data_IF_886520120019
#
_entry.id   IF_886520120019
#
_cell.length_a   1.000
_cell.length_b   1.000
_cell.length_c   1.000
_cell.angle_alpha   90.00
_cell.angle_beta   90.00
_cell.angle_gamma   90.00
#
_symmetry.space_group_name_H-M   'P 1'
#
loop_
_entity.id
_entity.type
_entity.pdbx_description
1 polymer ?
#
# COMPACT_ATOMS: atom_id res chain seq x y z
N UNK A 1 -5.49 2.88 1.88
CA UNK A 1 -6.40 1.39 1.72
C UNK A 1 -8.08 1.50 1.60
N UNK A 2 -8.98 1.01 1.38
CA UNK A 2 -10.22 1.05 1.06
C UNK A 2 -11.07 -0.19 1.13
N UNK A 3 -11.73 -0.22 2.34
CA UNK A 3 -12.81 -1.47 2.85
C UNK A 3 -13.89 -0.63 2.26
N UNK A 4 -15.06 -1.40 1.22
CA UNK A 4 -16.19 -1.26 1.29
C UNK A 4 -17.23 -2.39 1.25
N UNK A 5 -18.47 -1.95 1.32
CA UNK A 5 -19.53 -3.25 1.15
C UNK A 5 -19.96 -2.95 -0.43
N UNK A 6 -20.23 -4.37 -0.72
CA UNK A 6 -20.80 -4.58 -2.31
C UNK A 6 -21.86 -4.02 -2.32
N UNK A 7 -23.34 -3.55 -1.28
CA UNK A 7 -24.60 -3.18 -1.19
C UNK A 7 -24.47 -2.30 -0.60
N UNK A 8 -24.83 -0.99 -0.84
CA UNK A 8 -25.44 0.63 0.15
C UNK A 8 -26.16 1.57 -0.18
N UNK A 9 -26.60 2.05 0.60
CA UNK A 9 -28.02 3.10 -0.33
C UNK A 9 -26.45 4.12 -1.24
N UNK A 10 -27.36 4.90 -2.21
CA UNK A 10 -26.76 5.45 -2.93
C UNK A 10 -28.05 6.34 -3.30
N UNK A 11 -28.02 7.61 -2.71
CA UNK A 11 -28.81 8.56 -3.16
C UNK A 11 -30.05 8.35 -2.61
N UNK A 12 -30.48 7.63 -1.39
CA UNK A 12 -32.03 7.28 -0.84
C UNK A 12 -32.17 5.86 -1.34
N UNK A 13 -31.94 5.79 -2.06
CA UNK A 13 -32.00 4.09 -3.38
C UNK A 13 -30.81 2.79 -2.44
N UNK A 14 -31.12 1.85 -2.48
CA UNK A 14 -30.37 0.64 -2.12
C UNK A 14 -30.01 0.26 -3.55
N UNK A 15 -29.11 0.13 -3.43
CA UNK A 15 -27.75 -0.10 -5.11
C UNK A 15 -26.94 -1.53 -4.60
N UNK A 16 -27.45 -2.23 -5.22
CA UNK A 16 -26.46 -3.68 -5.36
C UNK A 16 -25.44 -3.94 -5.76
N UNK A 17 -24.51 -2.78 -6.54
CA UNK A 17 -23.36 -2.67 -7.12
C UNK A 17 -22.88 -1.48 -6.89
N UNK A 18 -23.29 -0.86 -5.65
CA UNK A 18 -22.41 0.66 -5.27
C UNK A 18 -20.96 -0.06 -5.06
N UNK A 19 -20.54 -0.84 -4.25
CA UNK A 19 -19.13 -1.15 -3.82
C UNK A 19 -18.48 -1.30 -5.02
N UNK A 20 -18.94 -2.22 -6.35
CA UNK A 20 -18.09 -2.16 -7.64
C UNK A 20 -18.49 -0.69 -8.57
N UNK A 21 -19.18 -0.31 -8.29
CA UNK A 21 -18.90 1.49 -8.94
C UNK A 21 -17.83 2.07 -8.09
N UNK A 22 -17.91 2.10 -6.75
CA UNK A 22 -17.20 2.73 -5.64
C UNK A 22 -15.55 2.14 -6.14
N UNK A 23 -15.15 1.24 -6.11
CA UNK A 23 -14.32 0.57 -6.67
C UNK A 23 -13.37 1.28 -8.09
N UNK A 24 -14.90 1.04 -9.12
CA UNK A 24 -14.16 1.14 -10.64
C UNK A 24 -13.38 2.58 -10.22
N UNK A 25 -14.50 3.67 -9.52
CA UNK A 25 -13.81 5.36 -9.29
C UNK A 25 -12.72 5.05 -8.92
N UNK A 26 -12.38 4.36 -7.38
CA UNK A 26 -11.18 4.66 -7.03
C UNK A 26 -9.71 4.09 -8.22
N UNK A 27 -10.09 3.26 -8.55
CA UNK A 27 -9.01 2.83 -9.32
C UNK A 27 -9.06 3.13 -10.58
N UNK A 28 -9.94 3.82 -11.11
CA UNK A 28 -9.30 5.15 -12.15
C UNK A 28 -8.62 6.22 -11.69
N UNK A 29 -8.65 6.75 -10.65
CA UNK A 29 -8.25 7.84 -10.08
C UNK A 29 -6.64 7.30 -9.31
N UNK A 30 -6.67 5.94 -8.98
CA UNK A 30 -5.00 5.64 -8.30
C UNK A 30 -5.37 3.81 -8.40
N UNK A 31 -5.06 3.07 -10.05
CA UNK A 31 -4.93 1.49 -10.02
C UNK A 31 -4.14 0.79 -8.93
N UNK A 32 -3.26 1.58 -8.16
CA UNK A 32 -2.62 0.82 -7.19
C UNK A 32 -3.39 0.35 -5.91
N UNK A 33 -4.10 1.58 -5.82
CA UNK A 33 -4.72 2.08 -4.18
C UNK A 33 -5.17 0.70 -3.82
N UNK A 34 -4.98 -0.17 -2.77
CA UNK A 34 -5.62 -1.50 -2.14
C UNK A 34 -7.33 -1.15 -1.54
N UNK A 35 -8.08 -1.93 -2.03
CA UNK A 35 -9.49 -2.31 -1.64
C UNK A 35 -9.73 -3.55 -1.51
N UNK A 36 -10.72 -3.52 -0.38
CA UNK A 36 -11.17 -4.62 -0.22
C UNK A 36 -12.56 -4.48 -0.06
N UNK A 37 -13.42 -5.41 -0.76
CA UNK A 37 -14.21 -5.68 -1.71
C UNK A 37 -15.34 -6.84 -0.46
N UNK A 38 -16.09 -6.01 0.32
CA UNK A 38 -17.04 -7.37 1.52
C UNK A 38 -18.33 -7.51 0.43
N UNK A 39 -18.03 -9.08 0.70
CA UNK A 39 -19.90 -9.11 0.25
C UNK A 39 -20.35 -10.58 0.83
N UNK A 40 -21.49 -11.10 0.97
CA UNK A 40 -21.84 -12.37 1.40
C UNK A 40 -22.59 -13.29 0.13
N UNK A 41 -22.28 -12.64 -1.25
CA UNK A 41 -22.30 -13.02 -2.41
C UNK A 41 -21.16 -13.80 -3.00
N UNK A 42 -20.65 -14.73 -2.94
CA UNK A 42 -19.67 -15.68 -3.59
C UNK A 42 -19.17 -15.14 -5.05
N UNK A 43 -20.03 -14.84 -5.53
CA UNK A 43 -20.24 -14.85 -7.28
C UNK A 43 -19.86 -12.99 -7.69
N UNK A 44 -19.46 -12.31 -6.59
CA UNK A 44 -18.89 -11.16 -6.43
C UNK A 44 -17.17 -11.22 -6.65
N UNK A 45 -16.74 -12.73 -6.02
CA UNK A 45 -15.42 -12.86 -6.24
C UNK A 45 -14.69 -13.06 -7.44
N UNK A 46 -15.58 -13.48 -8.32
CA UNK A 46 -14.88 -13.41 -9.65
C UNK A 46 -15.09 -11.43 -10.52
N UNK A 47 -15.76 -10.58 -9.95
CA UNK A 47 -16.04 -9.55 -10.20
C UNK A 47 -14.47 -8.86 -9.57
N UNK A 48 -14.35 -8.67 -8.61
CA UNK A 48 -13.36 -8.28 -7.88
C UNK A 48 -11.94 -8.65 -8.31
N UNK A 49 -11.86 -10.01 -8.49
CA UNK A 49 -10.25 -10.40 -9.28
C UNK A 49 -10.24 -9.55 -10.54
N UNK A 50 -11.30 -9.52 -11.31
CA UNK A 50 -11.07 -8.37 -12.84
C UNK A 50 -10.65 -7.10 -12.41
N UNK A 51 -11.51 -6.47 -11.77
CA UNK A 51 -11.16 -5.60 -10.81
C UNK A 51 -9.73 -5.17 -10.11
N UNK A 52 -9.27 -6.34 -9.93
CA UNK A 52 -8.01 -6.06 -9.16
C UNK A 52 -8.03 -5.55 -7.64
N UNK A 53 -9.30 -6.05 -7.23
CA UNK A 53 -9.74 -6.02 -6.08
C UNK A 53 -9.21 -6.97 -4.57
N UNK A 54 -9.45 -6.80 -3.30
CA UNK A 54 -9.52 -7.84 -2.33
C UNK A 54 -10.98 -8.21 -2.36
N UNK A 55 -11.57 -9.73 -2.31
CA UNK A 55 -12.74 -9.95 -1.94
C UNK A 55 -12.55 -10.55 -0.42
N UNK A 56 -13.38 -10.00 0.26
CA UNK A 56 -14.13 -11.11 1.72
C UNK A 56 -15.24 -11.51 2.21
N UNK A 57 -15.83 -12.52 2.15
CA UNK A 57 -16.48 -13.61 2.14
C UNK A 57 -17.12 -13.16 3.74
N UNK A 58 -18.20 -12.24 4.09
CA UNK A 58 -18.87 -11.82 5.41
C UNK A 58 -19.20 -12.98 6.30
N UNK A 59 -19.59 -14.10 5.54
CA UNK A 59 -20.16 -15.33 6.20
C UNK A 59 -18.84 -16.32 6.71
N UNK A 60 -17.76 -16.20 6.40
CA UNK A 60 -16.59 -16.72 6.70
C UNK A 60 -16.39 -16.88 7.83
N UNK A 61 -15.78 -18.02 8.50
CA UNK A 61 -15.80 -18.38 9.66
C UNK A 61 -14.33 -17.48 10.11
N UNK A 62 -13.31 -17.35 9.00
CA UNK A 62 -12.08 -16.88 9.30
C UNK A 62 -11.94 -15.42 9.21
N UNK A 63 -13.55 -14.38 8.76
CA UNK A 63 -13.32 -13.10 8.55
C UNK A 63 -12.35 -12.49 9.14
N UNK A 64 -12.02 -12.56 10.47
CA UNK A 64 -11.63 -11.45 11.53
C UNK A 64 -10.00 -11.87 10.98
N UNK A 65 -9.34 -12.99 10.58
CA UNK A 65 -7.79 -13.30 10.07
C UNK A 65 -7.88 -12.37 8.60
N UNK A 66 -8.45 -13.20 7.91
CA UNK A 66 -8.92 -12.63 6.61
C UNK A 66 -8.78 -11.19 6.22
N UNK A 67 -9.06 -10.14 7.31
CA UNK A 67 -9.56 -9.06 7.07
C UNK A 67 -7.78 -8.26 7.55
N UNK A 68 -7.78 -9.15 8.75
CA UNK A 68 -6.28 -8.49 9.61
C UNK A 68 -5.14 -8.68 8.43
N UNK A 69 -4.88 -10.15 8.00
CA UNK A 69 -4.23 -10.03 6.59
C UNK A 69 -4.36 -9.33 5.76
N UNK A 70 -5.00 -9.15 5.19
CA UNK A 70 -5.45 -8.16 4.11
C UNK A 70 -4.91 -6.59 4.87
N UNK A 71 -5.27 -6.21 6.18
CA UNK A 71 -4.95 -4.76 5.90
C UNK A 71 -3.35 -5.10 6.52
N UNK A 72 -2.94 -6.01 6.83
CA UNK A 72 -1.19 -5.85 7.23
C UNK A 72 -0.53 -6.00 5.85
N UNK A 73 -0.93 -6.82 4.81
CA UNK A 73 -0.23 -7.29 3.40
C UNK A 73 -0.38 -5.99 2.39
N UNK A 74 -1.73 -5.14 2.34
CA UNK A 74 -1.94 -4.37 1.67
C UNK A 74 -2.05 -2.60 2.22
N UNK A 75 -2.41 -2.44 3.61
CA UNK A 75 -2.86 -1.52 3.75
C UNK A 75 -1.43 -1.01 4.17
N UNK A 76 -0.56 -1.43 4.32
CA UNK A 76 0.83 -0.96 4.83
C UNK A 76 1.39 -1.18 6.56
N UNK A 77 0.32 -1.71 6.92
CA UNK A 77 0.19 -2.03 8.58
C UNK A 77 1.38 -2.93 8.90
N UNK A 78 2.30 -2.33 9.69
CA UNK A 78 3.48 -3.50 9.71
C UNK A 78 4.28 -3.28 10.05
N UNK A 79 5.52 -3.87 9.85
CA UNK A 79 7.13 -3.88 9.25
C UNK A 79 6.91 -3.46 7.18
N UNK A 80 7.90 -2.88 7.02
CA UNK A 80 7.62 -2.92 5.79
C UNK A 80 8.87 -3.59 5.32
N UNK A 81 8.49 -4.58 4.40
CA UNK A 81 8.92 -5.85 3.78
C UNK A 81 9.80 -5.62 2.46
N UNK A 82 11.15 -5.18 2.19
CA UNK A 82 11.55 -5.32 0.96
C UNK A 82 11.50 -6.97 0.58
N UNK A 83 11.29 -6.87 -0.95
CA UNK A 83 11.12 -8.20 -1.17
C UNK A 83 11.50 -8.37 -2.55
N UNK A 84 12.73 -9.32 -3.19
CA UNK A 84 12.75 -10.03 -4.26
C UNK A 84 11.82 -9.54 -5.61
N UNK A 85 11.87 -8.69 -6.33
CA UNK A 85 10.27 -8.73 -7.47
C UNK A 85 9.97 -9.76 -8.12
N UNK A 86 11.56 -10.81 -8.67
CA UNK A 86 11.32 -12.43 -8.90
C UNK A 86 11.08 -13.47 -8.49
N UNK A 87 11.52 -13.23 -7.05
CA UNK A 87 11.23 -14.33 -6.19
C UNK A 87 9.90 -14.24 -5.38
N UNK A 88 9.52 -13.28 -4.90
CA UNK A 88 8.96 -12.91 -3.74
C UNK A 88 9.31 -13.12 -2.87
N UNK A 89 10.57 -13.31 -2.34
CA UNK A 89 11.13 -14.12 -1.62
C UNK A 89 11.93 -11.95 -0.65
N UNK A 90 11.70 -12.37 0.92
CA UNK A 90 11.98 -11.27 1.81
C UNK A 90 13.69 -11.16 1.65
N UNK A 91 13.63 -9.85 1.40
CA UNK A 91 15.35 -9.85 1.40
C UNK A 91 16.05 -8.46 2.21
N UNK A 92 15.48 -7.90 2.86
CA UNK A 92 15.30 -6.58 4.12
C UNK A 92 14.23 -5.99 4.61
N UNK A 93 14.27 -5.86 6.03
CA UNK A 93 12.57 -5.18 6.94
C UNK A 93 13.05 -3.89 7.46
N UNK A 94 11.85 -3.31 7.94
CA UNK A 94 12.30 -1.86 8.52
C UNK A 94 11.25 -1.99 9.69
N UNK A 95 10.88 -2.13 10.98
CA UNK A 95 9.78 -1.58 11.41
C UNK A 95 9.69 -0.55 12.00
N UNK A 96 10.44 0.56 11.86
CA UNK A 96 10.06 1.68 12.47
C UNK A 96 11.01 2.63 11.42
N UNK A 97 10.82 4.47 11.23
CA UNK A 97 11.21 4.91 10.28
C UNK A 97 12.61 5.14 10.50
N UNK A 98 13.40 5.19 11.94
CA UNK A 98 14.55 4.65 12.22
C UNK A 98 15.20 3.42 10.98
N UNK A 99 14.85 2.60 11.52
CA UNK A 99 15.23 1.24 11.32
C UNK A 99 15.25 0.91 9.31
N UNK A 100 13.86 1.80 8.76
CA UNK A 100 14.12 2.08 7.41
C UNK A 100 15.38 2.73 6.81
N UNK A 101 15.51 3.98 7.91
CA UNK A 101 16.93 4.79 7.26
C UNK A 101 18.03 3.77 7.37
N UNK A 102 18.24 3.17 8.18
CA UNK A 102 19.71 2.16 8.71
C UNK A 102 19.58 1.48 7.57
N UNK A 103 18.34 0.97 6.91
CA UNK A 103 18.53 -0.50 5.81
C UNK A 103 19.00 0.14 4.41
N UNK A 104 18.44 1.36 4.34
CA UNK A 104 18.38 1.69 2.83
C UNK A 104 19.52 1.18 2.12
N UNK A 105 20.81 1.27 2.55
CA UNK A 105 21.80 0.87 1.76
C UNK A 105 22.69 -0.30 1.42
N UNK A 106 21.71 -1.23 2.35
CA UNK A 106 21.79 -2.40 2.37
C UNK A 106 20.74 -2.95 1.91
N UNK A 107 19.62 -2.89 1.27
CA UNK A 107 18.65 -3.40 0.25
C UNK A 107 19.00 -3.54 -0.73
N UNK A 108 19.28 -4.52 -1.60
CA UNK A 108 19.44 -4.91 -3.15
C UNK A 108 18.86 -3.73 -4.16
N UNK A 109 19.60 -3.39 -5.16
CA UNK A 109 19.29 -2.79 -6.06
C UNK A 109 17.54 -2.93 -7.10
N UNK A 110 17.76 -4.23 -7.26
CA UNK A 110 16.26 -4.46 -8.30
C UNK A 110 15.18 -4.60 -7.16
N UNK A 111 15.79 -4.42 -6.16
CA UNK A 111 14.40 -4.94 -4.74
C UNK A 111 14.05 -3.60 -4.39
N UNK A 112 15.31 -2.60 -4.31
CA UNK A 112 14.78 -0.92 -3.70
C UNK A 112 14.14 -0.18 -4.91
N UNK A 113 14.48 -0.36 -6.32
CA UNK A 113 13.94 0.46 -7.09
C UNK A 113 12.34 -0.83 -7.61
N UNK A 114 12.23 -1.63 -7.28
CA UNK A 114 11.02 -2.36 -7.42
C UNK A 114 10.05 -1.68 -6.03
N UNK A 115 10.17 -1.21 -5.06
CA UNK A 115 9.60 -0.46 -4.00
C UNK A 115 9.20 1.06 -4.87
N UNK A 116 10.46 1.72 -5.19
CA UNK A 116 10.58 3.11 -5.49
C UNK A 116 9.50 3.15 -6.48
N UNK A 117 9.98 2.79 -7.06
CA UNK A 117 8.76 3.04 -8.75
C UNK A 117 7.13 2.56 -8.68
N UNK A 118 7.13 1.63 -7.24
CA UNK A 118 5.75 1.16 -7.07
C UNK A 118 4.83 2.79 -5.78
N UNK A 119 5.79 3.28 -5.29
CA UNK A 119 5.43 4.20 -4.61
C UNK A 119 5.30 3.51 -2.92
N UNK A 120 5.80 2.67 -2.78
CA UNK A 120 5.57 1.74 -2.02
C UNK A 120 6.13 2.21 -0.01
N UNK A 121 7.15 2.81 -0.34
CA UNK A 121 7.50 3.19 0.94
C UNK A 121 6.85 4.89 1.27
N UNK A 122 6.34 5.54 0.38
CA UNK A 122 5.41 6.23 0.70
C UNK A 122 4.01 5.92 1.27
N UNK A 123 3.60 5.13 0.96
CA UNK A 123 2.21 4.34 1.34
C UNK A 123 2.38 3.91 2.91
N UNK A 124 3.32 3.32 2.58
CA UNK A 124 3.71 2.47 4.58
C UNK A 124 3.82 4.26 5.53
N UNK A 125 4.60 4.98 4.72
CA UNK A 125 4.95 5.91 5.98
C UNK A 125 3.54 7.02 5.72
N UNK A 126 2.99 7.20 5.09
CA UNK A 126 1.19 7.58 5.16
C UNK A 126 0.37 6.47 5.81
N UNK A 127 0.55 5.29 6.17
CA UNK A 127 -0.34 4.26 7.07
C UNK A 127 0.32 4.53 8.45
N UNK A 128 1.25 5.07 8.91
CA UNK A 128 2.23 5.63 9.71
C UNK A 128 1.77 7.10 10.59
N UNK A 129 0.93 7.69 9.39
CA UNK A 129 0.50 9.22 9.96
C UNK A 129 1.84 10.55 9.28
N UNK A 130 2.55 9.65 9.09
CA UNK A 130 3.77 10.19 8.50
C UNK A 130 3.64 11.21 7.04
N UNK A 131 2.34 11.88 6.66
CA UNK A 131 2.42 12.11 6.09
C UNK A 131 3.17 13.80 4.98
N UNK A 132 3.99 14.53 5.81
CA UNK A 132 5.07 15.30 5.00
C UNK A 132 5.58 14.15 4.71
N UNK A 133 6.19 13.51 5.32
CA UNK A 133 7.39 12.78 4.32
C UNK A 133 6.92 11.55 3.78
N UNK A 134 5.76 11.36 3.67
CA UNK A 134 4.97 10.15 2.79
C UNK A 134 4.87 11.15 1.37
N UNK A 135 4.40 12.40 1.50
CA UNK A 135 4.57 13.41 0.06
C UNK A 135 5.06 13.78 -0.36
N UNK A 136 6.43 13.93 -0.15
CA UNK A 136 8.11 14.18 -0.30
C UNK A 136 8.37 12.84 -1.10
N UNK A 137 8.23 11.66 -0.64
CA UNK A 137 8.54 10.64 -1.12
C UNK A 137 7.90 10.44 -2.45
N UNK A 138 6.91 10.67 -2.40
CA UNK A 138 5.51 10.43 -3.47
C UNK A 138 5.85 11.66 -4.95
N UNK A 139 6.23 12.66 -4.64
CA UNK A 139 6.69 13.43 -5.62
C UNK A 139 7.96 13.22 -6.74
N UNK A 140 8.82 12.85 -6.11
CA UNK A 140 10.12 12.20 -7.17
C UNK A 140 9.54 11.27 -7.76
N UNK A 141 10.32 11.39 -8.91
CA UNK A 141 10.51 9.76 -10.14
C UNK A 141 11.85 9.76 -9.94
N UNK A 142 11.90 8.28 -9.86
CA UNK A 142 13.48 7.47 -10.03
C UNK A 142 14.24 8.25 -11.17
N UNK A 143 13.75 8.61 -12.07
CA UNK A 143 14.24 9.53 -13.37
C UNK A 143 15.37 10.74 -13.16
N UNK A 144 14.63 11.44 -12.01
CA UNK A 144 14.69 12.81 -11.53
C UNK A 144 16.64 12.80 -11.39
N UNK A 145 17.16 11.33 -10.68
CA UNK A 145 18.04 11.07 -10.01
C UNK A 145 19.24 10.13 -11.50
N UNK A 146 20.58 10.91 -10.96
CA UNK A 146 21.36 9.79 -12.02
C UNK A 146 21.83 8.39 -11.18
N UNK A 147 21.71 7.91 -10.25
CA UNK A 147 22.08 6.61 -9.81
C UNK A 147 20.77 6.25 -8.65
N UNK A 148 20.84 4.92 -8.20
CA UNK A 148 19.64 4.65 -6.69
C UNK A 148 20.58 5.33 -5.49
N UNK A 149 21.73 5.25 -5.88
CA UNK A 149 23.00 5.76 -4.22
C UNK A 149 22.56 7.31 -4.23
N UNK A 150 22.11 7.90 -5.04
CA UNK A 150 21.37 9.41 -4.84
C UNK A 150 20.01 9.46 -4.29
N UNK A 151 18.87 8.08 -4.78
CA UNK A 151 17.96 8.18 -3.79
C UNK A 151 17.67 8.19 -2.98
N UNK A 152 18.62 7.09 -2.50
CA UNK A 152 19.05 6.49 -0.96
C UNK A 152 19.48 7.19 -0.07
N UNK A 153 20.52 8.08 -0.46
CA UNK A 153 20.82 9.65 -0.19
C UNK A 153 19.75 10.48 0.68
N UNK A 154 19.10 10.60 -0.48
CA UNK A 154 18.00 11.86 -0.50
C UNK A 154 16.69 11.04 0.60
N UNK A 155 16.39 10.39 0.57
CA UNK A 155 15.78 9.60 1.45
C UNK A 155 16.08 9.73 2.89
N UNK A 156 17.22 9.14 2.84
CA UNK A 156 18.32 9.00 3.85
C UNK A 156 18.00 10.73 4.55
N UNK A 157 18.36 11.41 3.64
CA UNK A 157 18.66 12.96 4.56
C UNK A 157 17.23 13.75 4.74
N UNK A 158 15.80 13.07 3.88
CA UNK A 158 14.96 13.79 4.24
C UNK A 158 14.55 13.45 5.42
N UNK A 159 14.64 11.57 6.08
CA UNK A 159 14.50 10.93 7.09
C UNK A 159 15.37 11.25 8.32
N UNK A 160 16.20 11.90 8.21
CA UNK A 160 17.33 12.57 9.37
C UNK A 160 16.65 14.14 9.70
N UNK A 161 16.33 14.50 8.43
CA UNK A 161 15.70 16.50 8.73
C UNK A 161 14.53 15.75 9.39
N UNK A 162 13.53 14.99 8.99
CA UNK A 162 12.11 14.68 9.79
C UNK A 162 12.43 14.66 11.07
N UNK A 163 13.11 13.61 11.50
CA UNK A 163 13.56 12.91 12.55
C UNK A 163 14.08 13.86 13.55
N UNK A 164 14.85 14.66 12.75
CA UNK A 164 15.36 16.37 13.93
C UNK A 164 14.10 17.32 14.39
N UNK A 165 13.37 17.25 13.51
CA UNK A 165 12.44 18.45 13.81
C UNK A 165 10.96 17.90 14.90
N UNK A 166 10.99 16.35 14.88
CA UNK A 166 9.73 15.79 15.90
C UNK A 166 10.74 15.31 17.12
N UNK A 167 12.17 15.95 16.97
CA UNK A 167 12.76 15.43 18.59
C UNK A 167 12.74 16.48 18.98
#
# INVERSE_FOLDING_TARGET
GVITDMTYQRGGVHDKEAGLHFCRMIKAEDKYMPILLQSSDIGVKQIAKKLRVGYLNKNSPTLSIQLRDFISEYFAFGDFVFVDPETNQEVQRAKDLKHLQEVLFDVPDNSFLYHISRNHISKWLRARALFPLADLFKQFQPEDFANLDEIRRYLYDAISKFRMYKG
#
